data_IF_050142833718
#
_entry.id   IF_050142833718
#
_cell.length_a   1.000
_cell.length_b   1.000
_cell.length_c   1.000
_cell.angle_alpha   90.00
_cell.angle_beta   90.00
_cell.angle_gamma   90.00
#
_symmetry.space_group_name_H-M   'P 1'
#
loop_
_entity.id
_entity.type
_entity.pdbx_description
1 polymer ?
#
# COMPACT_ATOMS: atom_id res chain seq x y z
N UNK A 1 21.95 -25.67 62.31
CA UNK A 1 21.98 -24.40 61.64
C UNK A 1 20.98 -24.60 60.17
N UNK A 2 20.10 -23.52 60.27
CA UNK A 2 18.81 -23.63 59.30
C UNK A 2 19.60 -23.38 57.88
N UNK A 3 19.28 -24.19 56.54
CA UNK A 3 18.95 -23.53 55.20
C UNK A 3 19.30 -22.20 54.77
N UNK A 4 19.72 -21.95 53.83
CA UNK A 4 19.59 -20.76 52.59
C UNK A 4 20.12 -21.55 51.16
N UNK A 5 19.56 -22.93 50.70
CA UNK A 5 19.72 -23.24 48.97
C UNK A 5 18.76 -21.34 48.70
N UNK A 6 19.81 -21.12 47.79
CA UNK A 6 19.11 -19.51 46.83
C UNK A 6 18.74 -20.40 45.85
N UNK A 7 16.98 -20.94 45.09
CA UNK A 7 17.16 -20.95 44.37
C UNK A 7 17.03 -19.53 43.59
N UNK A 8 18.12 -19.20 42.26
CA UNK A 8 18.08 -18.41 41.52
C UNK A 8 16.87 -18.49 40.31
N UNK A 9 15.72 -18.24 40.49
CA UNK A 9 14.51 -18.32 39.64
C UNK A 9 15.27 -17.17 38.31
N UNK A 10 15.59 -18.14 37.41
CA UNK A 10 15.87 -17.53 35.81
C UNK A 10 14.59 -17.16 35.59
N UNK A 11 13.81 -15.81 36.11
CA UNK A 11 13.02 -15.18 35.42
C UNK A 11 13.36 -15.59 33.52
N UNK A 12 13.32 -16.34 32.26
CA UNK A 12 13.35 -15.83 31.34
C UNK A 12 11.88 -14.79 30.96
N UNK A 13 12.42 -13.72 30.95
CA UNK A 13 11.38 -12.73 29.98
C UNK A 13 11.86 -13.39 28.67
N UNK A 14 10.96 -13.67 27.84
CA UNK A 14 10.81 -13.79 26.79
C UNK A 14 11.06 -12.50 26.12
N UNK A 15 11.33 -11.60 25.59
CA UNK A 15 11.53 -10.04 24.86
C UNK A 15 10.99 -10.62 23.66
N UNK A 16 9.58 -10.44 23.85
CA UNK A 16 8.78 -11.19 22.42
C UNK A 16 9.65 -9.80 21.14
N UNK A 17 10.38 -10.19 20.37
CA UNK A 17 11.32 -9.90 19.46
C UNK A 17 10.18 -9.51 18.08
N UNK A 18 9.65 -7.90 17.98
CA UNK A 18 9.44 -7.45 16.44
C UNK A 18 10.74 -6.83 15.96
N UNK A 19 10.89 -7.89 15.08
CA UNK A 19 12.09 -7.15 14.01
C UNK A 19 11.76 -6.65 12.77
N UNK A 20 12.16 -5.50 12.38
CA UNK A 20 12.62 -4.63 11.39
C UNK A 20 13.89 -4.79 10.18
N UNK A 21 13.62 -5.28 9.47
CA UNK A 21 14.27 -4.86 8.03
C UNK A 21 13.96 -4.46 7.02
N UNK A 22 15.03 -3.13 6.30
CA UNK A 22 14.81 -2.50 5.24
C UNK A 22 15.52 -2.69 4.15
N UNK A 23 14.89 -2.20 3.03
CA UNK A 23 15.56 -2.16 1.59
C UNK A 23 14.75 -1.62 0.80
N UNK A 24 15.56 -1.02 -0.44
CA UNK A 24 15.09 0.17 -1.09
C UNK A 24 15.64 -0.52 -2.48
N UNK A 25 14.57 0.29 -3.62
CA UNK A 25 14.73 0.42 -5.08
C UNK A 25 13.88 1.63 -5.75
N UNK A 26 15.20 2.57 -5.68
CA UNK A 26 15.07 3.85 -5.92
C UNK A 26 14.12 4.70 -5.13
N UNK A 27 13.56 5.46 -5.23
CA UNK A 27 12.42 5.91 -4.33
C UNK A 27 11.16 5.43 -3.28
N UNK A 28 11.14 3.91 -3.51
CA UNK A 28 10.33 3.00 -3.21
C UNK A 28 11.04 1.97 -1.64
N UNK A 29 10.37 2.63 -0.88
CA UNK A 29 11.36 1.92 0.83
C UNK A 29 10.63 0.89 1.03
N UNK A 30 10.92 -0.45 1.12
CA UNK A 30 10.58 -1.74 1.88
C UNK A 30 10.72 -1.79 3.16
N UNK A 31 9.79 -2.32 3.99
CA UNK A 31 10.24 -2.58 5.60
C UNK A 31 9.71 -4.09 5.46
N UNK A 32 10.37 -4.93 5.58
CA UNK A 32 9.60 -6.39 6.50
C UNK A 32 10.06 -6.24 7.31
N UNK A 33 8.83 -7.10 8.39
CA UNK A 33 8.53 -7.14 9.48
C UNK A 33 8.58 -8.33 10.15
N UNK A 34 9.02 -9.11 10.74
CA UNK A 34 9.39 -10.38 11.45
C UNK A 34 9.71 -10.59 12.50
N UNK A 35 10.17 -11.34 12.81
CA UNK A 35 10.43 -11.46 13.95
C UNK A 35 9.93 -13.22 14.55
N UNK A 36 9.34 -13.37 16.09
CA UNK A 36 8.88 -13.80 16.42
C UNK A 36 7.15 -14.63 15.81
N UNK A 37 6.33 -15.99 16.36
CA UNK A 37 5.45 -15.78 15.95
C UNK A 37 4.11 -14.50 16.02
N UNK A 38 4.69 -13.83 17.31
CA UNK A 38 3.47 -12.82 17.39
C UNK A 38 3.62 -11.74 16.69
N UNK A 39 4.85 -11.55 15.70
CA UNK A 39 5.33 -10.74 14.57
C UNK A 39 4.53 -11.03 13.35
N UNK A 40 3.85 -11.91 13.36
CA UNK A 40 2.38 -12.41 12.71
C UNK A 40 1.46 -11.86 12.75
N UNK A 41 0.75 -11.12 11.61
CA UNK A 41 0.18 -10.68 11.85
C UNK A 41 -1.22 -10.84 9.94
N UNK A 42 -2.73 -10.99 10.81
CA UNK A 42 -3.70 -10.82 9.59
C UNK A 42 -3.67 -9.49 8.39
N UNK A 43 -4.05 -10.28 7.10
CA UNK A 43 -3.42 -9.12 6.05
C UNK A 43 -4.07 -7.89 6.83
N UNK A 44 -5.38 -7.79 7.45
CA UNK A 44 -5.90 -6.54 8.07
C UNK A 44 -5.41 -5.59 8.99
N UNK A 45 -4.61 -6.14 9.80
CA UNK A 45 -3.95 -6.20 11.28
C UNK A 45 -2.39 -5.52 10.51
N UNK A 46 -1.79 -5.97 8.90
CA UNK A 46 -0.39 -5.77 8.66
C UNK A 46 -0.76 -4.50 7.99
N UNK A 47 -1.89 -4.32 7.47
CA UNK A 47 -1.83 -3.05 6.30
C UNK A 47 -2.46 -2.04 7.67
N UNK A 48 -2.82 -2.25 8.59
CA UNK A 48 -3.42 -1.03 9.57
C UNK A 48 -1.45 -0.71 10.20
N UNK A 49 -1.23 -1.60 10.22
CA UNK A 49 0.40 -1.70 10.99
C UNK A 49 1.29 -0.85 10.35
N UNK A 50 1.02 -1.26 8.28
CA UNK A 50 2.25 -0.09 8.04
C UNK A 50 1.37 0.99 7.84
N UNK A 51 0.34 1.61 7.60
CA UNK A 51 -0.22 2.93 7.60
C UNK A 51 -0.18 3.54 8.75
N UNK A 52 0.16 2.86 10.03
CA UNK A 52 -0.10 3.61 11.56
C UNK A 52 1.80 4.19 11.46
N UNK A 53 2.97 3.55 11.13
CA UNK A 53 4.12 3.72 10.89
C UNK A 53 4.00 5.08 9.88
N UNK A 54 3.69 4.68 8.73
CA UNK A 54 3.69 5.80 8.00
C UNK A 54 3.33 7.36 8.33
N UNK A 55 2.37 7.60 9.24
CA UNK A 55 2.11 8.55 10.02
C UNK A 55 2.60 8.95 11.77
N UNK A 56 3.63 8.02 12.06
CA UNK A 56 4.74 8.39 12.87
C UNK A 56 6.09 9.12 12.68
N UNK A 57 6.36 8.78 11.51
CA UNK A 57 6.62 9.54 10.68
C UNK A 57 6.94 11.17 10.21
N UNK A 58 6.01 11.71 10.17
CA UNK A 58 6.23 12.92 10.24
C UNK A 58 5.60 13.69 11.45
N UNK A 59 6.11 13.01 12.54
CA UNK A 59 5.78 14.05 14.22
C UNK A 59 6.97 13.32 14.69
N UNK A 60 7.52 12.46 14.97
CA UNK A 60 8.54 12.26 16.10
C UNK A 60 9.73 12.04 15.27
N UNK A 61 10.96 12.79 15.36
CA UNK A 61 12.57 12.26 15.44
C UNK A 61 12.16 11.85 17.40
N UNK A 62 12.63 10.56 17.46
CA UNK A 62 12.89 9.65 18.72
C UNK A 62 14.29 9.08 18.60
N UNK A 63 14.64 9.89 19.26
CA UNK A 63 16.04 9.20 19.57
C UNK A 63 15.89 7.78 20.35
N UNK A 64 16.86 6.70 19.73
CA UNK A 64 17.28 5.97 21.05
C UNK A 64 19.06 5.61 20.53
N UNK A 65 19.87 5.09 21.21
CA UNK A 65 21.17 5.54 20.79
C UNK A 65 22.16 4.33 20.79
N UNK A 66 23.09 4.16 20.15
CA UNK A 66 24.39 2.98 20.31
C UNK A 66 24.01 2.20 19.25
N UNK A 67 24.84 1.97 18.35
CA UNK A 67 26.16 1.55 18.29
C UNK A 67 27.05 1.60 16.33
N UNK A 68 27.67 2.43 16.50
CA UNK A 68 29.23 2.58 15.80
C UNK A 68 29.09 2.06 14.13
N UNK A 69 28.95 3.32 13.43
CA UNK A 69 30.08 3.37 12.54
C UNK A 69 30.81 2.30 11.51
N UNK A 70 30.39 2.43 10.03
CA UNK A 70 31.16 2.87 9.22
C UNK A 70 30.52 3.55 8.25
N UNK A 71 30.97 4.37 6.82
CA UNK A 71 30.28 4.59 5.83
C UNK A 71 29.53 6.00 5.94
N UNK A 72 29.97 7.32 6.41
CA UNK A 72 29.53 8.99 5.44
C UNK A 72 30.12 8.70 4.48
N UNK A 73 29.31 9.15 3.34
CA UNK A 73 28.84 10.41 2.48
C UNK A 73 27.39 9.61 1.97
N UNK A 74 26.77 11.00 2.10
CA UNK A 74 25.07 11.19 1.36
C UNK A 74 23.84 11.18 2.16
N UNK A 75 23.77 11.82 3.11
CA UNK A 75 22.35 12.47 3.43
C UNK A 75 22.93 13.47 4.89
N UNK A 76 22.90 14.62 4.26
CA UNK A 76 22.55 15.78 5.05
C UNK A 76 21.51 15.97 5.82
N UNK A 77 21.80 16.62 6.74
CA UNK A 77 20.21 16.69 7.59
C UNK A 77 19.25 17.36 7.14
N UNK A 78 17.92 17.29 7.74
CA UNK A 78 16.70 17.61 7.42
C UNK A 78 16.23 18.72 8.17
N UNK A 79 16.87 20.49 7.59
CA UNK A 79 16.61 21.26 8.06
C UNK A 79 16.77 22.44 7.34
N UNK A 80 15.83 22.18 5.88
CA UNK A 80 15.49 23.31 5.15
C UNK A 80 14.12 22.97 4.16
N UNK A 81 13.27 23.70 4.61
CA UNK A 81 12.36 23.71 3.35
C UNK A 81 11.97 23.47 2.33
N UNK A 82 11.49 21.92 2.15
CA UNK A 82 11.08 21.68 1.25
C UNK A 82 9.26 22.41 0.75
N UNK A 83 9.67 23.09 -0.25
CA UNK A 83 8.75 23.24 -1.04
C UNK A 83 7.76 22.36 -2.10
N UNK A 84 8.26 21.42 -2.09
CA UNK A 84 7.76 20.23 -3.01
C UNK A 84 6.60 19.64 -1.83
N UNK A 85 4.94 19.56 -2.13
CA UNK A 85 3.71 19.22 -2.25
C UNK A 85 4.18 17.72 -1.96
N UNK A 86 5.09 16.98 -1.19
CA UNK A 86 5.27 15.47 -1.59
C UNK A 86 5.45 14.93 0.10
N UNK A 87 4.11 13.98 0.32
CA UNK A 87 4.11 13.79 1.67
C UNK A 87 4.08 12.09 1.21
N UNK A 88 4.70 11.19 2.72
CA UNK A 88 5.31 9.87 2.47
C UNK A 88 4.14 9.45 3.04
N UNK A 89 3.76 8.19 1.94
CA UNK A 89 2.37 6.71 1.93
C UNK A 89 3.19 5.81 2.31
N UNK A 90 2.42 4.94 3.57
CA UNK A 90 3.32 3.67 3.73
C UNK A 90 2.46 2.84 3.69
N UNK A 91 1.88 1.85 3.13
CA UNK A 91 0.61 0.54 3.12
C UNK A 91 1.48 -0.86 2.56
N UNK A 92 0.92 -1.82 2.69
CA UNK A 92 1.19 -3.16 2.64
C UNK A 92 2.01 -3.06 0.62
N UNK A 93 3.22 -3.75 0.32
CA UNK A 93 4.10 -3.34 -0.60
C UNK A 93 2.81 -4.02 -2.02
N UNK A 94 2.93 -2.81 -2.89
CA UNK A 94 2.68 -3.29 -4.17
C UNK A 94 3.77 -3.45 -4.98
N UNK A 95 3.95 -4.44 -5.74
CA UNK A 95 5.07 -4.84 -6.90
C UNK A 95 4.40 -4.99 -8.17
N UNK A 96 5.22 -4.11 -9.02
CA UNK A 96 4.66 -3.89 -10.16
C UNK A 96 5.62 -4.48 -11.62
N UNK A 97 6.61 -5.22 -11.12
CA UNK A 97 7.61 -5.78 -12.15
C UNK A 97 8.11 -7.04 -11.59
N UNK A 98 9.22 -8.09 -12.62
CA UNK A 98 9.72 -9.05 -12.25
C UNK A 98 11.19 -8.59 -11.64
N UNK A 99 11.68 -7.41 -12.08
CA UNK A 99 13.13 -6.96 -11.08
C UNK A 99 12.91 -6.56 -9.88
N UNK A 100 11.57 -5.58 -9.35
CA UNK A 100 11.13 -5.45 -8.41
C UNK A 100 10.74 -6.27 -7.49
N UNK A 101 10.33 -7.34 -7.45
CA UNK A 101 9.54 -8.63 -6.96
C UNK A 101 11.14 -9.38 -6.57
N UNK A 102 11.79 -9.54 -7.87
CA UNK A 102 13.11 -10.29 -7.48
C UNK A 102 14.29 -9.51 -6.50
N UNK A 103 14.45 -8.39 -6.70
CA UNK A 103 15.37 -7.72 -5.42
C UNK A 103 14.18 -8.02 -3.82
N UNK A 104 13.07 -7.56 -4.44
CA UNK A 104 12.28 -8.03 -2.54
C UNK A 104 12.64 -9.59 -2.16
N UNK A 105 12.63 -10.54 -2.83
CA UNK A 105 12.53 -11.99 -2.17
C UNK A 105 13.99 -11.93 -1.94
N UNK A 106 15.77 -11.31 -2.84
CA UNK A 106 16.44 -12.02 -2.55
C UNK A 106 16.90 -11.32 -1.17
N UNK A 107 16.53 -10.07 -1.07
CA UNK A 107 16.35 -9.30 0.72
C UNK A 107 15.79 -9.61 1.27
N UNK A 108 14.55 -10.19 1.41
CA UNK A 108 13.84 -11.08 2.38
C UNK A 108 14.43 -12.27 2.61
N UNK A 109 14.76 -13.00 1.70
CA UNK A 109 15.52 -14.25 1.77
C UNK A 109 16.59 -14.36 2.65
N UNK A 110 17.61 -13.47 2.84
CA UNK A 110 18.50 -12.66 3.89
C UNK A 110 18.29 -13.17 5.41
N UNK A 111 17.32 -13.58 5.19
CA UNK A 111 16.21 -12.31 6.75
C UNK A 111 15.48 -13.53 7.56
N UNK A 112 14.78 -14.74 6.87
CA UNK A 112 14.24 -16.06 7.20
C UNK A 112 13.15 -16.52 6.03
N UNK A 113 12.80 -17.37 6.76
CA UNK A 113 12.46 -18.95 4.97
C UNK A 113 10.64 -18.79 5.22
N UNK A 114 10.21 -17.66 5.19
CA UNK A 114 8.55 -17.86 5.52
C UNK A 114 8.35 -16.96 4.16
N UNK A 115 6.93 -17.65 3.58
CA UNK A 115 6.37 -16.67 2.56
C UNK A 115 5.69 -15.16 3.65
N UNK A 116 5.15 -14.49 2.87
CA UNK A 116 4.90 -13.07 3.49
C UNK A 116 4.03 -11.74 2.51
N UNK A 117 3.15 -11.28 3.97
CA UNK A 117 1.89 -10.30 2.77
C UNK A 117 2.41 -9.43 1.99
N UNK A 118 2.01 -9.29 0.93
CA UNK A 118 2.04 -7.97 0.04
C UNK A 118 0.87 -7.54 0.01
N UNK A 119 0.60 -6.37 -0.35
CA UNK A 119 -0.56 -5.90 -0.18
C UNK A 119 -1.74 -5.82 -1.74
N UNK A 120 -2.16 -7.12 -2.16
CA UNK A 120 -2.44 -7.61 -2.95
C UNK A 120 -4.04 -8.23 -2.40
N UNK A 121 -4.74 -7.86 -2.79
CA UNK A 121 -6.34 -8.59 -2.78
C UNK A 121 -6.67 -9.03 -4.24
N UNK A 122 -6.96 -10.53 -4.17
CA UNK A 122 -7.95 -11.25 -5.23
C UNK A 122 -9.24 -11.33 -5.42
N UNK A 123 -10.36 -10.24 -5.98
CA UNK A 123 -11.91 -10.90 -6.07
C UNK A 123 -12.06 -11.83 -7.46
N UNK A 124 -13.52 -12.56 -6.62
CA UNK A 124 -13.52 -13.07 -8.00
C UNK A 124 -14.98 -13.04 -8.40
N UNK A 125 -14.93 -11.99 -9.26
CA UNK A 125 -16.21 -11.28 -9.87
C UNK A 125 -16.55 -11.79 -11.45
N UNK A 126 -18.13 -11.57 -11.78
CA UNK A 126 -18.31 -11.80 -12.88
C UNK A 126 -17.57 -10.19 -14.45
N UNK A 127 -17.43 -11.11 -15.54
CA UNK A 127 -17.46 -10.01 -16.40
C UNK A 127 -18.70 -9.48 -17.45
N UNK A 128 -18.33 -8.64 -18.00
CA UNK A 128 -20.01 -8.57 -18.96
C UNK A 128 -20.50 -9.52 -19.58
N UNK A 129 -19.66 -10.60 -19.73
CA UNK A 129 -19.98 -12.18 -20.66
C UNK A 129 -20.66 -12.82 -19.65
N UNK A 130 -20.93 -12.28 -18.49
CA UNK A 130 -21.09 -13.52 -17.39
C UNK A 130 -20.04 -14.22 -17.07
N UNK A 131 -18.90 -14.50 -16.93
CA UNK A 131 -17.80 -15.46 -17.13
C UNK A 131 -17.15 -14.90 -15.49
N UNK A 132 -17.11 -16.40 -15.20
CA UNK A 132 -15.77 -15.55 -13.84
C UNK A 132 -14.46 -15.56 -13.97
N UNK A 133 -13.80 -13.89 -13.93
CA UNK A 133 -12.68 -13.50 -14.01
C UNK A 133 -12.31 -13.12 -12.42
N UNK A 134 -10.64 -13.18 -12.20
CA UNK A 134 -10.37 -12.67 -11.12
C UNK A 134 -9.58 -11.45 -11.36
N UNK A 135 -9.67 -10.56 -10.28
CA UNK A 135 -9.17 -9.53 -10.56
C UNK A 135 -8.61 -9.28 -9.28
N UNK A 136 -6.88 -8.46 -9.89
CA UNK A 136 -6.10 -8.11 -8.49
C UNK A 136 -6.40 -6.69 -8.18
N UNK A 137 -6.31 -6.46 -6.88
CA UNK A 137 -6.47 -4.71 -6.48
C UNK A 137 -4.95 -4.68 -5.78
N UNK A 138 -4.17 -3.42 -5.54
CA UNK A 138 -3.24 -3.23 -4.66
C UNK A 138 -4.19 -2.16 -3.19
N UNK A 139 -4.20 -2.57 -2.14
CA UNK A 139 -4.69 -2.22 -0.94
C UNK A 139 -3.99 -0.11 -1.16
N UNK A 140 -2.49 0.00 -1.74
CA UNK A 140 -2.12 1.69 -1.89
C UNK A 140 -2.82 2.36 -3.21
N UNK A 141 -4.03 1.44 -3.81
CA UNK A 141 -4.82 1.99 -4.99
C UNK A 141 -3.54 1.79 -6.68
N UNK A 142 -2.24 1.82 -6.52
CA UNK A 142 -1.74 1.30 -7.22
C UNK A 142 -2.19 0.72 -8.34
N UNK A 143 -1.94 0.45 -9.49
CA UNK A 143 -2.47 -0.23 -10.78
C UNK A 143 -2.20 -1.92 -10.74
N UNK A 144 -2.98 -2.69 -11.53
CA UNK A 144 -2.35 -3.98 -11.08
C UNK A 144 -2.08 -4.56 -12.87
N UNK A 145 -1.45 -3.94 -13.09
CA UNK A 145 -1.01 -4.25 -14.69
C UNK A 145 0.18 -5.61 -14.24
N UNK A 146 0.91 -6.25 -12.89
CA UNK A 146 1.60 -7.27 -13.16
C UNK A 146 1.42 -8.07 -12.10
N UNK A 147 1.46 -9.56 -12.01
CA UNK A 147 1.24 -10.11 -11.74
C UNK A 147 2.12 -11.48 -11.65
N UNK A 148 2.74 -12.16 -10.86
CA UNK A 148 2.99 -13.37 -10.43
C UNK A 148 2.48 -15.02 -9.70
N UNK A 149 0.94 -14.63 -10.00
CA UNK A 149 0.11 -15.86 -9.78
C UNK A 149 0.59 -17.03 -9.82
N UNK A 150 0.88 -17.83 -9.79
CA UNK A 150 0.94 -19.31 -10.28
C UNK A 150 -0.56 -19.81 -10.60
N UNK A 151 -1.03 -20.26 -11.99
CA UNK A 151 -2.23 -21.08 -11.93
C UNK A 151 -1.97 -22.52 -12.42
N UNK A 152 -2.62 -23.17 -12.21
CA UNK A 152 -3.88 -23.21 -11.43
C UNK A 152 -3.17 -22.93 -10.05
N UNK A 153 -4.24 -22.28 -9.35
CA UNK A 153 -4.32 -21.92 -7.40
C UNK A 153 -5.88 -22.62 -7.03
N UNK A 154 -5.60 -24.01 -6.39
CA UNK A 154 -6.57 -24.35 -5.41
C UNK A 154 -7.41 -23.45 -4.97
N UNK A 155 -6.55 -22.37 -4.54
CA UNK A 155 -7.10 -21.34 -3.33
C UNK A 155 -8.03 -20.11 -4.31
N UNK A 156 -7.97 -19.67 -5.69
CA UNK A 156 -8.14 -19.20 -6.63
C UNK A 156 -10.02 -19.79 -6.86
N UNK A 157 -9.21 -21.39 -7.52
CA UNK A 157 -10.80 -21.90 -7.89
C UNK A 157 -11.83 -22.09 -6.82
N UNK A 158 -11.64 -22.10 -5.67
CA UNK A 158 -12.87 -22.45 -4.96
C UNK A 158 -13.48 -21.16 -4.33
N UNK A 159 -12.75 -19.89 -4.80
CA UNK A 159 -13.40 -18.77 -4.60
C UNK A 159 -14.89 -18.53 -5.12
N UNK A 160 -16.05 -18.22 -4.26
CA UNK A 160 -17.00 -17.82 -4.34
C UNK A 160 -17.14 -16.13 -5.22
N UNK A 161 -18.33 -16.21 -6.36
CA UNK A 161 -18.77 -14.46 -6.46
C UNK A 161 -18.57 -13.97 -5.62
N UNK A 162 -17.82 -12.75 -5.71
CA UNK A 162 -17.95 -11.73 -4.54
C UNK A 162 -16.70 -11.89 -3.02
N UNK A 163 -16.33 -13.24 -3.61
CA UNK A 163 -15.30 -13.45 -2.46
C UNK A 163 -13.64 -12.69 -2.50
N UNK A 164 -13.17 -12.06 -1.83
CA UNK A 164 -11.79 -11.76 -1.38
C UNK A 164 -10.81 -13.24 -1.14
N UNK A 165 -10.04 -12.78 -1.48
CA UNK A 165 -8.39 -13.63 -1.18
C UNK A 165 -7.25 -12.44 -0.74
N UNK A 166 -6.27 -12.51 -0.18
CA UNK A 166 -5.01 -11.70 -0.29
C UNK A 166 -3.82 -12.79 -0.81
N UNK A 167 -2.87 -12.09 -0.52
CA UNK A 167 -1.82 -12.46 -1.90
C UNK A 167 -0.35 -12.26 -0.84
N UNK A 168 0.34 -13.28 -0.33
CA UNK A 168 1.58 -14.01 -0.21
C UNK A 168 2.53 -13.76 -1.23
N UNK A 169 3.75 -13.35 -1.10
CA UNK A 169 5.12 -13.70 -1.45
C UNK A 169 5.86 -15.30 -1.43
N UNK A 170 5.89 -16.31 -1.84
CA UNK A 170 6.74 -17.34 -1.52
C UNK A 170 8.23 -16.79 -1.66
N UNK A 171 8.81 -16.70 -0.71
CA UNK A 171 10.09 -16.25 -0.70
C UNK A 171 11.07 -17.33 -1.08
N UNK A 172 11.31 -18.97 -1.50
CA UNK A 172 11.76 -19.99 -2.32
C UNK A 172 11.67 -19.73 -3.51
N UNK A 173 10.65 -18.87 -4.35
CA UNK A 173 10.56 -19.23 -5.60
C UNK A 173 10.05 -17.30 -6.51
N UNK A 174 9.72 -16.97 -5.18
CA UNK A 174 9.28 -15.13 -5.67
C UNK A 174 8.12 -15.62 -6.35
N UNK A 175 7.13 -16.32 -6.10
CA UNK A 175 5.38 -16.59 -6.94
C UNK A 175 4.86 -15.89 -5.84
N UNK A 176 3.55 -15.80 -6.44
CA UNK A 176 2.59 -15.00 -5.62
C UNK A 176 1.78 -16.43 -5.31
N UNK A 177 0.97 -16.69 -3.67
CA UNK A 177 0.50 -17.63 -3.35
C UNK A 177 -1.19 -16.44 -2.70
N UNK A 178 -2.28 -16.99 -2.96
CA UNK A 178 -3.27 -16.77 -2.44
C UNK A 178 -3.85 -17.65 -1.65
N UNK A 179 -4.39 -17.00 -0.53
CA UNK A 179 -4.71 -17.21 0.99
C UNK A 179 -5.58 -16.51 1.78
N UNK A 180 -6.52 -17.40 2.41
CA UNK A 180 -7.42 -16.42 3.97
C UNK A 180 -7.03 -15.61 4.00
N UNK A 181 -7.52 -14.55 4.08
CA UNK A 181 -7.32 -13.00 4.81
C UNK A 181 -6.56 -12.66 6.50
N UNK A 182 -7.06 -14.17 6.88
CA UNK A 182 -7.48 -14.41 8.26
C UNK A 182 -6.11 -15.11 8.80
N UNK A 183 -5.89 -15.45 7.41
CA UNK A 183 -4.36 -16.44 8.28
C UNK A 183 -3.02 -14.95 8.05
N UNK A 184 -2.11 -15.71 9.44
CA UNK A 184 -1.06 -14.84 10.45
C UNK A 184 0.21 -15.18 9.71
N UNK A 185 0.94 -14.01 8.88
CA UNK A 185 1.96 -14.20 8.02
C UNK A 185 3.05 -12.92 8.41
N UNK A 186 4.26 -12.95 8.20
CA UNK A 186 5.52 -11.81 8.44
C UNK A 186 4.62 -10.60 7.27
N UNK A 187 5.08 -9.56 6.67
CA UNK A 187 4.70 -8.54 5.78
C UNK A 187 5.61 -7.68 5.58
N UNK A 188 5.42 -7.29 4.23
CA UNK A 188 6.35 -6.07 3.53
C UNK A 188 5.25 -4.86 4.06
N UNK A 189 5.70 -3.74 4.57
CA UNK A 189 5.59 -2.41 4.18
C UNK A 189 6.56 -1.96 3.30
N UNK A 190 5.40 -0.80 2.23
CA UNK A 190 6.39 0.24 1.08
C UNK A 190 5.43 1.61 1.65
N UNK A 191 6.80 1.98 1.67
CA UNK A 191 6.97 3.55 2.01
C UNK A 191 7.06 4.27 0.54
N UNK A 192 6.35 5.44 0.29
CA UNK A 192 6.34 5.84 -1.35
C UNK A 192 6.02 7.21 -1.01
N UNK A 193 6.85 8.39 -2.05
CA UNK A 193 6.42 9.69 -2.04
C UNK A 193 5.53 10.13 -2.43
N UNK A 194 4.08 10.57 -2.13
CA UNK A 194 3.51 11.16 -3.01
C UNK A 194 3.01 12.19 -3.25
N UNK A 195 2.27 13.29 -4.05
CA UNK A 195 1.79 14.18 -4.12
C UNK A 195 0.93 14.31 -3.13
N UNK A 196 0.80 15.34 -2.22
CA UNK A 196 -0.26 16.07 -1.50
C UNK A 196 -1.18 16.86 -2.35
N UNK A 197 -1.76 16.04 -2.44
CA UNK A 197 -3.35 17.58 -3.38
C UNK A 197 -3.99 18.16 -2.49
N UNK A 198 -3.79 18.14 -1.19
CA UNK A 198 -4.88 18.87 0.04
C UNK A 198 -5.12 20.35 -0.69
N UNK A 199 -4.05 21.06 -0.88
CA UNK A 199 -3.61 22.49 -1.36
C UNK A 199 -4.42 23.25 -2.57
N UNK A 200 -4.29 21.77 -3.58
CA UNK A 200 -5.06 22.39 -4.78
C UNK A 200 -6.72 22.64 -4.78
N UNK A 201 -7.64 22.28 -4.23
CA UNK A 201 -9.28 22.57 -4.48
C UNK A 201 -9.10 24.21 -4.49
N UNK A 202 -7.90 25.20 -3.31
CA UNK A 202 -8.80 26.31 -3.08
C UNK A 202 -8.46 27.65 -3.63
N UNK A 203 -7.79 26.86 -4.98
CA UNK A 203 -7.32 28.10 -6.47
C UNK A 203 -8.22 28.00 -7.40
N UNK A 204 -9.18 26.62 -7.69
CA UNK A 204 -9.72 27.04 -8.44
C UNK A 204 -11.05 27.83 -8.12
N UNK A 205 -11.56 27.80 -6.98
CA UNK A 205 -12.95 28.68 -6.82
C UNK A 205 -13.28 29.75 -6.93
N UNK A 206 -11.47 30.85 -7.07
CA UNK A 206 -11.56 31.94 -6.73
C UNK A 206 -11.81 32.96 -7.87
N UNK A 207 -11.56 32.25 -9.20
CA UNK A 207 -11.55 32.88 -10.62
C UNK A 207 -13.12 32.75 -11.51
N UNK A 208 -13.51 32.31 -10.64
CA UNK A 208 -14.96 31.99 -11.32
C UNK A 208 -16.29 33.02 -10.50
N UNK A 209 -16.06 33.91 -9.54
CA UNK A 209 -17.10 35.02 -9.58
C UNK A 209 -16.43 36.29 -8.96
N UNK A 210 -16.71 37.32 -9.62
CA UNK A 210 -18.12 37.60 -9.94
C UNK A 210 -17.60 39.18 -11.12
N UNK A 211 -18.71 40.04 -11.49
CA UNK A 211 -19.77 39.71 -12.21
C UNK A 211 -19.78 41.57 -13.30
N UNK A 212 -20.59 41.63 -13.80
CA UNK A 212 -21.22 42.53 -14.90
C UNK A 212 -22.61 42.20 -15.69
N UNK A 213 -23.43 43.46 -15.24
CA UNK A 213 -24.84 43.25 -15.68
C UNK A 213 -25.12 44.16 -16.90
N UNK A 214 -25.99 43.44 -17.87
CA UNK A 214 -27.15 44.54 -19.00
C UNK A 214 -26.47 44.99 -19.82
N UNK A 215 -26.95 45.14 -20.85
CA UNK A 215 -27.85 45.80 -21.80
C UNK A 215 -28.97 45.31 -22.11
N UNK A 216 -29.79 46.32 -22.71
CA UNK A 216 -31.45 45.70 -23.40
C UNK A 216 -31.38 46.13 -24.14
N UNK A 217 -32.95 45.84 -24.95
CA UNK A 217 -33.48 46.08 -26.33
C UNK A 217 -33.10 46.18 -27.92
N UNK A 218 -33.11 45.91 -28.87
CA UNK A 218 -34.90 46.20 -28.94
C UNK A 218 -35.25 45.10 -30.81
N UNK A 219 -36.46 45.24 -30.54
CA UNK A 219 -37.68 44.30 -32.11
C UNK A 219 -36.57 44.90 -33.33
N UNK A 220 -37.29 43.56 -34.00
CA UNK A 220 -37.61 43.88 -35.72
C UNK A 220 -38.12 42.34 -36.30
N UNK A 221 -39.06 42.60 -36.80
CA UNK A 221 -39.96 41.26 -37.92
C UNK A 221 -39.11 41.03 -38.95
N UNK A 222 -38.99 40.00 -39.72
CA UNK A 222 -39.97 39.41 -41.01
C UNK A 222 -39.55 37.60 -40.96
N UNK A 223 -40.55 37.37 -41.18
CA UNK A 223 -40.83 36.31 -42.07
C UNK A 223 -40.40 35.71 -43.00
N UNK A 224 -40.02 34.31 -43.67
CA UNK A 224 -40.51 33.07 -44.34
C UNK A 224 -40.77 31.61 -43.73
N UNK A 225 -41.70 31.64 -44.45
CA UNK A 225 -42.53 29.92 -44.12
C UNK A 225 -41.39 28.86 -44.81
N UNK A 226 -41.71 27.94 -44.66
CA UNK A 226 -42.56 26.88 -45.00
C UNK A 226 -41.77 25.50 -44.85
N UNK A 227 -43.21 24.75 -44.31
CA UNK A 227 -42.99 23.05 -44.52
C UNK A 227 -41.85 21.80 -43.52
N UNK A 228 -43.29 21.73 -43.23
CA UNK A 228 -43.81 19.70 -43.27
C UNK A 228 -42.82 18.42 -42.74
N UNK A 229 -42.70 17.84 -41.94
CA UNK A 229 -42.81 16.29 -42.43
C UNK A 229 -41.64 15.89 -40.72
N UNK A 230 -42.99 15.63 -39.35
CA UNK A 230 -43.35 13.99 -39.37
C UNK A 230 -42.31 12.67 -40.04
N UNK A 231 -41.79 12.12 -39.01
CA UNK A 231 -42.37 11.44 -38.31
C UNK A 231 -41.92 10.68 -37.19
N UNK A 232 -42.31 9.91 -35.89
CA UNK A 232 -42.05 9.82 -34.87
C UNK A 232 -42.41 7.96 -34.92
N UNK A 233 -41.94 6.82 -33.91
CA UNK A 233 -42.43 5.81 -34.13
C UNK A 233 -41.32 4.46 -35.06
#
# INVERSE_FOLDING_TARGET
MLLLVVQFVLSYNAAYALEKSQGALGPRIFTFVHGDVDAKLNFSAAEHYCKSVGGLSDTNNMDDSKDKQDRQHLFSNPSQSYKDGMVLRTSLASVHSYPENLALVKWVAKQEKHSFWIGGKITKTMNEFTRPIYVLHWVDGSKSDFSLIRLPNPEITSMRIGEQRCTSVDYSSGQWGVHLCSEKRYFVCLTVPVLNTENQETTKQKEKSSPSWEKKSETHDALIDDEMGSTLL
#
